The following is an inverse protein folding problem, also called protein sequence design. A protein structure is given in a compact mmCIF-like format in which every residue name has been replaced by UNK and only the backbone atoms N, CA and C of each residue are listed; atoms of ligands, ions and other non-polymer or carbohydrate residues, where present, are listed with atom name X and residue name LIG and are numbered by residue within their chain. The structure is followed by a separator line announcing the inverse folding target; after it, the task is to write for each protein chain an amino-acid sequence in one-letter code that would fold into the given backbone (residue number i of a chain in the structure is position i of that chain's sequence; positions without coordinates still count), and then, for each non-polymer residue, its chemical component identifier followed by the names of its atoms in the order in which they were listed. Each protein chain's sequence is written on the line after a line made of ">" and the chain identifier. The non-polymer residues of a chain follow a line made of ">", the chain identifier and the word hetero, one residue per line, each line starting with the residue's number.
data_IF_748664773833
#
_entry.id   IF_748664773833
#
_cell.length_a   1.000
_cell.length_b   1.000
_cell.length_c   1.000
_cell.angle_alpha   90.00
_cell.angle_beta   90.00
_cell.angle_gamma   90.00
#
_symmetry.space_group_name_H-M   'P 1'
#
loop_
_entity.id
_entity.type
_entity.pdbx_description
1 polymer ?
#
# COMPACT_ATOMS: atom_id res chain seq x y z
N UNK A 1 5.59 -15.62 -42.80
CA UNK A 1 4.94 -16.50 -41.89
C UNK A 1 4.72 -15.31 -40.80
N UNK A 2 3.51 -14.95 -40.39
CA UNK A 2 3.11 -14.13 -39.18
C UNK A 2 2.66 -15.25 -38.37
N UNK A 3 2.98 -14.78 -36.99
CA UNK A 3 2.55 -14.66 -35.61
C UNK A 3 3.09 -14.23 -34.64
N UNK A 4 3.04 -13.09 -34.18
CA UNK A 4 1.94 -12.33 -33.38
C UNK A 4 2.51 -12.72 -31.80
N UNK A 5 2.78 -11.73 -31.18
CA UNK A 5 2.59 -10.84 -29.40
C UNK A 5 2.53 -12.25 -28.54
N UNK A 6 3.54 -11.96 -27.67
CA UNK A 6 3.19 -12.07 -26.18
C UNK A 6 3.90 -10.74 -25.47
N UNK A 7 3.15 -10.00 -25.30
CA UNK A 7 3.74 -8.78 -24.20
C UNK A 7 3.28 -8.95 -22.48
N UNK A 8 4.29 -9.16 -21.72
CA UNK A 8 4.13 -9.01 -20.65
C UNK A 8 5.12 -8.01 -19.97
N UNK A 9 4.16 -6.50 -20.35
CA UNK A 9 4.19 -5.48 -19.02
C UNK A 9 4.34 -5.98 -18.02
N UNK A 10 5.43 -5.51 -17.10
CA UNK A 10 4.91 -4.52 -15.82
C UNK A 10 6.68 -4.81 -15.25
N UNK A 11 7.30 -3.92 -15.36
CA UNK A 11 8.59 -3.25 -14.82
C UNK A 11 7.48 -2.00 -14.24
N UNK A 12 7.06 -2.16 -13.15
CA UNK A 12 6.43 -1.04 -11.85
C UNK A 12 7.88 -0.79 -11.17
N UNK A 13 9.12 0.41 -11.56
CA UNK A 13 10.14 1.04 -11.60
C UNK A 13 9.47 1.66 -10.36
N UNK A 14 9.33 1.44 -9.11
CA UNK A 14 8.78 2.51 -7.92
C UNK A 14 9.01 3.85 -8.13
N UNK A 15 8.65 4.26 -9.19
CA UNK A 15 8.59 6.00 -9.79
C UNK A 15 9.95 6.93 -8.53
N UNK A 16 11.00 7.06 -9.59
CA UNK A 16 12.09 8.11 -9.41
C UNK A 16 11.13 9.49 -8.59
N UNK A 17 11.50 9.48 -7.34
CA UNK A 17 11.19 11.29 -7.14
C UNK A 17 12.44 12.18 -7.60
N UNK A 18 11.82 13.24 -8.45
CA UNK A 18 11.47 14.82 -8.15
C UNK A 18 10.85 15.27 -8.41
N UNK A 19 10.28 16.02 -7.35
CA UNK A 19 9.11 17.41 -7.37
C UNK A 19 9.71 18.35 -7.45
N UNK A 20 10.53 19.25 -7.64
CA UNK A 20 10.96 20.84 -7.97
C UNK A 20 9.82 21.74 -8.07
N UNK A 21 8.25 21.11 -8.06
CA UNK A 21 7.20 22.15 -8.01
C UNK A 21 7.05 22.51 -6.45
N UNK A 22 7.39 23.99 -6.00
CA UNK A 22 7.23 24.84 -5.02
C UNK A 22 6.10 24.91 -4.11
N UNK A 23 6.11 23.15 -4.08
CA UNK A 23 4.75 22.34 -2.89
C UNK A 23 5.49 22.09 -1.29
N UNK A 24 5.17 22.27 -0.64
CA UNK A 24 5.96 22.15 0.83
C UNK A 24 5.38 20.48 0.56
N UNK A 25 6.95 19.55 1.02
CA UNK A 25 7.74 18.33 0.85
C UNK A 25 6.06 17.70 1.39
N UNK A 26 4.96 17.52 0.41
CA UNK A 26 3.82 16.53 1.69
C UNK A 26 3.97 15.22 1.15
N UNK A 27 3.76 14.20 2.22
CA UNK A 27 4.35 13.40 2.39
C UNK A 27 2.69 12.94 2.51
N UNK A 28 2.80 11.78 1.54
CA UNK A 28 1.30 10.84 1.69
C UNK A 28 1.38 8.81 1.32
N UNK A 29 0.36 8.47 1.74
CA UNK A 29 0.36 6.60 1.87
C UNK A 29 -0.57 6.17 0.47
N UNK A 30 -1.70 5.75 1.31
CA UNK A 30 -2.84 5.06 0.27
C UNK A 30 -3.81 6.18 -0.20
N UNK A 31 -4.51 6.02 -1.30
CA UNK A 31 -5.55 6.59 -1.45
C UNK A 31 -6.86 6.63 -0.29
N UNK A 32 -8.08 7.60 -0.17
CA UNK A 32 -9.17 7.64 0.57
C UNK A 32 -9.43 6.00 0.85
N UNK A 33 -9.95 5.81 2.37
CA UNK A 33 -10.74 4.85 2.40
C UNK A 33 -9.91 3.35 1.87
N UNK A 34 -9.16 3.51 1.05
CA UNK A 34 -8.36 2.05 1.03
C UNK A 34 -7.10 1.55 2.16
N UNK A 35 -7.43 0.50 2.83
CA UNK A 35 -6.94 0.11 3.70
C UNK A 35 -4.95 0.19 3.25
N UNK A 36 -4.55 0.59 4.72
CA UNK A 36 -3.07 1.46 4.97
C UNK A 36 -2.32 -0.49 4.88
N UNK A 37 -2.82 -0.93 6.00
CA UNK A 37 -1.92 -2.33 5.67
C UNK A 37 -2.95 -3.81 5.56
N UNK A 38 -2.50 -4.59 4.83
CA UNK A 38 -3.18 -6.20 5.38
C UNK A 38 -2.77 -6.67 6.46
N UNK A 39 -4.01 -7.05 7.68
CA UNK A 39 -3.28 -7.88 8.43
C UNK A 39 -2.74 -9.06 7.71
N UNK A 40 -1.40 -9.42 8.39
CA UNK A 40 -1.17 -10.71 7.94
C UNK A 40 -1.64 -11.83 8.78
N UNK A 41 -2.35 -12.68 8.08
CA UNK A 41 -3.04 -13.94 8.67
C UNK A 41 -2.27 -14.55 9.56
N UNK A 42 -1.84 -14.26 10.99
CA UNK A 42 -1.23 -14.67 12.07
C UNK A 42 -0.51 -13.98 13.28
N UNK A 43 0.17 -14.33 14.44
CA UNK A 43 0.76 -13.60 15.30
C UNK A 43 2.35 -13.44 15.19
N UNK A 44 3.00 -12.14 14.98
CA UNK A 44 4.25 -12.59 15.14
C UNK A 44 5.02 -12.89 16.66
N UNK A 45 5.56 -14.12 16.29
CA UNK A 45 6.18 -14.82 17.20
C UNK A 45 7.54 -13.94 17.67
N UNK A 46 7.94 -13.00 17.01
CA UNK A 46 9.02 -12.11 17.22
C UNK A 46 8.57 -11.22 17.78
N UNK A 47 7.51 -10.80 18.19
CA UNK A 47 7.06 -9.61 19.41
C UNK A 47 6.29 -10.14 20.23
N UNK A 48 6.16 -10.61 21.41
CA UNK A 48 5.83 -11.03 21.97
C UNK A 48 4.63 -9.94 22.63
N UNK A 49 5.37 -8.97 22.99
CA UNK A 49 4.53 -7.81 23.32
C UNK A 49 3.81 -6.94 22.54
N UNK A 50 3.79 -7.25 21.34
CA UNK A 50 3.01 -6.51 20.25
C UNK A 50 2.95 -4.99 20.01
N UNK A 51 4.52 -4.86 20.29
CA UNK A 51 5.34 -2.93 20.08
C UNK A 51 5.09 -2.61 18.56
N UNK A 52 5.35 -3.76 17.77
CA UNK A 52 5.51 -3.12 16.13
C UNK A 52 3.62 -3.40 15.46
N UNK A 53 2.74 -3.71 15.90
CA UNK A 53 1.57 -3.42 15.78
C UNK A 53 0.31 -1.88 16.14
N UNK A 54 0.50 -0.73 15.34
CA UNK A 54 -0.21 0.09 15.69
C UNK A 54 -1.37 -0.03 16.14
N UNK A 55 -1.87 0.10 17.29
CA UNK A 55 -3.40 -0.07 17.90
C UNK A 55 -4.11 1.14 17.22
N UNK A 56 -4.06 2.20 16.77
CA UNK A 56 -4.25 3.35 16.45
C UNK A 56 -5.15 2.93 15.18
N UNK A 57 -6.50 3.38 15.54
CA UNK A 57 -7.33 3.32 14.12
C UNK A 57 -7.54 4.73 13.64
N UNK A 58 -7.72 4.65 12.31
CA UNK A 58 -7.29 5.61 11.50
C UNK A 58 -8.70 5.62 10.48
N UNK A 59 -9.52 6.32 10.54
CA UNK A 59 -10.76 6.09 9.67
C UNK A 59 -10.78 6.75 8.45
N UNK A 60 -9.59 7.35 7.50
CA UNK A 60 -9.04 7.72 6.20
C UNK A 60 -8.75 6.27 5.55
N UNK A 61 -8.35 5.24 6.07
CA UNK A 61 -8.04 4.23 5.92
C UNK A 61 -8.98 2.98 5.69
N UNK A 62 -9.89 3.22 6.17
CA UNK A 62 -11.43 2.73 6.40
C UNK A 62 -12.21 2.48 5.47
N UNK A 63 -12.58 1.09 4.42
CA UNK A 63 -12.76 1.34 3.53
C UNK A 63 -14.71 0.99 3.79
N UNK A 64 -14.91 0.79 4.66
CA UNK A 64 -16.93 0.87 4.94
C UNK A 64 -17.00 2.47 5.23
N UNK A 65 -16.28 3.40 5.27
CA UNK A 65 -16.19 4.70 5.30
C UNK A 65 -16.33 5.44 4.06
N UNK A 66 -16.18 4.68 2.85
CA UNK A 66 -15.64 5.11 2.02
C UNK A 66 -17.01 6.12 1.39
N UNK A 67 -18.33 5.56 1.42
CA UNK A 67 -19.21 6.57 0.84
C UNK A 67 -20.09 7.71 2.20
N UNK A 68 -19.47 7.31 2.95
CA UNK A 68 -19.62 8.75 3.99
C UNK A 68 -18.38 10.00 3.51
N UNK A 69 -17.26 9.20 3.83
CA UNK A 69 -16.21 10.35 3.51
C UNK A 69 -16.00 10.82 2.16
N UNK A 70 -16.55 10.32 1.03
CA UNK A 70 -16.77 10.66 -0.15
C UNK A 70 -17.62 11.83 -0.70
N UNK A 71 -18.90 12.27 0.46
CA UNK A 71 -20.23 13.17 0.41
C UNK A 71 -19.10 14.17 0.16
N UNK A 72 -19.89 15.00 -0.72
CA UNK A 72 -19.44 16.26 -1.46
C UNK A 72 -18.24 17.19 -0.36
N UNK A 73 -19.66 17.35 0.75
CA UNK A 73 -19.39 18.22 1.50
C UNK A 73 -18.15 17.71 2.85
N UNK A 74 -18.62 16.35 2.81
CA UNK A 74 -17.32 16.10 3.91
C UNK A 74 -16.14 15.66 3.22
N UNK A 75 -15.86 15.51 1.71
CA UNK A 75 -14.27 15.01 1.29
C UNK A 75 -14.26 16.77 0.73
N UNK A 76 -15.12 17.58 0.39
CA UNK A 76 -14.06 19.30 0.30
C UNK A 76 -13.74 19.55 2.00
N UNK A 77 -14.63 19.34 2.57
CA UNK A 77 -13.31 19.66 4.29
C UNK A 77 -12.24 18.91 4.49
N UNK A 78 -12.05 17.64 4.11
CA UNK A 78 -11.00 16.62 4.53
C UNK A 78 -10.02 17.85 3.14
N UNK A 79 -10.29 18.24 2.26
CA UNK A 79 -9.17 18.38 1.39
C UNK A 79 -8.63 20.19 2.06
N UNK A 80 -10.10 20.90 2.56
CA UNK A 80 -9.47 22.11 3.27
C UNK A 80 -8.76 21.83 4.15
N UNK A 81 -8.57 20.68 4.62
CA UNK A 81 -8.13 20.54 6.01
C UNK A 81 -6.88 20.26 6.27
N UNK A 82 -6.36 20.03 4.47
CA UNK A 82 -5.03 18.88 4.57
C UNK A 82 -4.86 17.70 4.45
N UNK A 83 -5.95 17.15 4.46
CA UNK A 83 -5.54 15.70 5.26
C UNK A 83 -5.57 14.53 4.00
N UNK A 84 -6.17 15.27 2.75
CA UNK A 84 -6.14 14.48 1.58
C UNK A 84 -5.60 15.63 0.63
N UNK A 85 -4.80 14.74 -0.49
CA UNK A 85 -5.03 15.35 -1.48
C UNK A 85 -5.41 15.72 -2.49
N UNK A 86 -5.75 16.49 -3.57
CA UNK A 86 -6.55 16.43 -4.87
C UNK A 86 -6.91 15.49 -5.70
N UNK A 87 -5.69 14.54 -5.34
CA UNK A 87 -5.94 13.10 -6.25
C UNK A 87 -6.22 11.99 -5.00
N UNK A 88 -7.28 12.00 -4.17
CA UNK A 88 -7.93 11.57 -2.85
C UNK A 88 -6.93 10.71 -2.10
N UNK A 89 -4.74 11.43 -2.11
CA UNK A 89 -4.46 10.73 -1.20
C UNK A 89 -4.63 11.26 0.06
N UNK A 90 -4.23 10.31 0.81
CA UNK A 90 -4.00 10.23 2.82
C UNK A 90 -2.88 10.71 2.89
N UNK A 91 -2.91 12.16 3.17
CA UNK A 91 -1.26 12.92 4.10
C UNK A 91 -1.11 12.45 5.22
N UNK A 92 0.37 12.43 5.44
CA UNK A 92 0.70 11.66 6.52
C UNK A 92 2.08 12.60 6.89
N UNK A 93 2.50 12.31 8.30
CA UNK A 93 3.53 12.77 8.81
C UNK A 93 5.11 12.15 7.82
N UNK A 94 6.52 12.36 7.92
CA UNK A 94 7.76 11.58 7.65
C UNK A 94 7.84 10.33 8.04
N UNK A 95 7.68 10.29 9.58
CA UNK A 95 7.44 8.96 10.35
C UNK A 95 6.53 8.09 9.73
N UNK A 96 5.14 8.20 9.52
CA UNK A 96 4.08 7.51 9.01
C UNK A 96 4.52 6.94 7.55
N UNK A 97 5.53 7.84 6.80
CA UNK A 97 5.55 7.43 5.33
C UNK A 97 6.83 5.97 5.34
N UNK A 98 7.67 6.82 6.60
CA UNK A 98 8.82 5.48 6.54
C UNK A 98 8.40 4.36 6.82
N UNK A 99 7.48 4.13 7.71
CA UNK A 99 6.74 2.79 8.36
C UNK A 99 5.90 2.15 7.09
N UNK A 100 5.08 3.02 6.59
CA UNK A 100 4.49 3.26 5.28
C UNK A 100 5.52 2.22 4.21
N UNK A 101 6.65 3.07 3.65
CA UNK A 101 7.41 1.93 3.08
C UNK A 101 8.15 0.86 3.45
N UNK A 102 8.31 0.76 4.70
CA UNK A 102 8.61 -0.59 5.32
C UNK A 102 8.32 -1.81 5.24
N UNK A 103 6.63 -0.81 5.49
CA UNK A 103 5.69 -1.69 5.31
C UNK A 103 5.24 -2.96 4.30
N UNK A 104 5.55 -1.69 2.60
CA UNK A 104 5.95 -2.00 1.25
C UNK A 104 6.45 -3.08 1.09
N UNK A 105 8.17 -2.90 0.99
CA UNK A 105 9.05 -3.54 1.13
C UNK A 105 8.26 -4.85 2.02
N UNK A 106 8.29 -5.01 3.13
CA UNK A 106 7.79 -6.56 3.65
C UNK A 106 7.04 -7.24 2.75
N UNK A 107 5.88 -6.48 2.61
CA UNK A 107 4.69 -7.07 1.60
C UNK A 107 5.33 -7.90 0.37
N UNK A 108 6.05 -7.31 -0.36
CA UNK A 108 6.75 -7.79 -1.37
C UNK A 108 7.80 -8.62 -1.54
N UNK A 109 8.51 -8.68 -0.58
CA UNK A 109 9.40 -9.79 0.45
C UNK A 109 8.47 -11.09 0.48
N UNK A 110 6.92 -11.24 0.97
CA UNK A 110 6.24 -12.25 1.51
C UNK A 110 5.82 -12.56 -0.17
N UNK A 111 5.13 -11.89 -0.55
CA UNK A 111 4.59 -12.28 -2.08
C UNK A 111 6.13 -12.68 -3.13
N UNK A 112 7.23 -12.64 -3.22
CA UNK A 112 8.05 -13.03 -3.42
C UNK A 112 8.50 -14.44 -3.01
N UNK A 113 8.42 -14.79 -1.93
CA UNK A 113 8.77 -15.62 -1.48
C UNK A 113 7.44 -17.08 -1.19
N UNK A 114 6.45 -16.48 -1.21
CA UNK A 114 4.92 -17.29 -1.83
C UNK A 114 5.18 -17.55 -2.94
N UNK A 115 5.23 -16.76 -4.06
CA UNK A 115 5.86 -17.38 -5.50
C UNK A 115 6.50 -18.09 -5.51
N UNK A 116 7.50 -17.94 -5.01
CA UNK A 116 8.51 -18.86 -4.87
C UNK A 116 8.56 -20.41 -5.05
N UNK A 117 7.59 -20.27 -3.19
CA UNK A 117 7.44 -21.62 -2.79
C UNK A 117 6.29 -22.35 -3.69
N UNK A 118 5.16 -21.58 -4.39
CA UNK A 118 4.09 -22.17 -5.08
C UNK A 118 5.24 -22.90 -6.38
N UNK A 119 6.11 -22.04 -6.96
CA UNK A 119 6.35 -22.71 -8.14
C UNK A 119 7.29 -23.90 -7.61
N UNK A 120 7.80 -24.15 -6.47
CA UNK A 120 8.30 -25.45 -6.14
C UNK A 120 7.83 -26.76 -6.01
N UNK A 121 6.43 -26.29 -5.46
CA UNK A 121 5.38 -27.02 -4.87
C UNK A 121 4.95 -27.23 -6.61
N UNK A 122 4.36 -26.72 -7.42
CA UNK A 122 4.28 -27.30 -9.18
C UNK A 122 5.63 -28.19 -9.73
N UNK A 123 6.55 -27.27 -9.86
CA UNK A 123 7.88 -28.52 -9.98
C UNK A 123 7.89 -30.16 -9.26
N UNK A 124 7.44 -30.17 -8.42
CA UNK A 124 7.68 -31.37 -7.59
C UNK A 124 6.38 -32.56 -8.04
N UNK A 125 4.76 -31.60 -8.33
CA UNK A 125 3.77 -31.95 -8.94
C UNK A 125 3.97 -32.77 -10.38
N UNK A 126 4.75 -31.92 -11.16
CA UNK A 126 5.22 -32.58 -12.51
C UNK A 126 6.15 -33.26 -13.04
N UNK A 127 6.98 -33.39 -11.58
CA UNK A 127 8.14 -34.47 -11.48
C UNK A 127 7.62 -36.15 -11.45
N UNK A 128 6.37 -36.24 -10.90
CA UNK A 128 6.13 -37.33 -11.53
C UNK A 128 5.16 -38.20 -12.07
#
# INVERSE_FOLDING_TARGET
>A
MDHSESSFSQHHCIDKYPDNSGQPNSFYTTRLCEKLTQPKGGFDLTDPNGYKLSTAYNCRHDPSLKTYLYRKDIHKRLLKNGLITKDDKVTCSFKEFNTYKKYLAEVQLDLDHRFKMEQVLLCREFRH
#
